data_IF_809624586605
#
_entry.id   IF_809624586605
#
_cell.length_a   1.000
_cell.length_b   1.000
_cell.length_c   1.000
_cell.angle_alpha   90.00
_cell.angle_beta   90.00
_cell.angle_gamma   90.00
#
_symmetry.space_group_name_H-M   'P 1'
#
loop_
_entity.id
_entity.type
_entity.pdbx_description
1 polymer ?
#
# COMPACT_ATOMS: atom_id res chain seq x y z
N UNK A 1 -28.44 22.50 7.70
CA UNK A 1 -27.96 21.02 7.44
C UNK A 1 -26.55 20.87 7.02
N UNK A 2 -25.29 21.25 8.37
CA UNK A 2 -24.10 21.05 8.57
C UNK A 2 -23.17 19.82 7.29
N UNK A 3 -22.64 20.06 6.25
CA UNK A 3 -21.73 19.17 5.52
C UNK A 3 -20.68 19.44 6.32
N UNK A 4 -20.27 18.41 7.72
CA UNK A 4 -19.11 18.38 8.23
C UNK A 4 -17.75 18.04 6.99
N UNK A 5 -17.17 19.16 6.45
CA UNK A 5 -16.17 18.69 5.60
C UNK A 5 -15.22 17.60 6.62
N UNK A 6 -15.21 16.61 6.36
CA UNK A 6 -13.89 15.50 6.77
C UNK A 6 -12.71 15.81 6.25
N UNK A 7 -12.29 17.09 6.94
CA UNK A 7 -10.94 17.41 7.10
C UNK A 7 -10.44 16.09 7.83
N UNK A 8 -9.54 15.18 7.28
CA UNK A 8 -8.81 13.93 7.84
C UNK A 8 -7.06 14.81 7.82
N UNK A 9 -6.87 14.97 9.06
CA UNK A 9 -5.46 15.93 9.35
C UNK A 9 -4.15 15.39 8.45
N UNK A 10 -3.84 16.29 7.28
CA UNK A 10 -3.05 15.71 6.51
C UNK A 10 -1.90 15.58 7.36
N UNK A 11 -1.43 14.72 8.01
CA UNK A 11 -0.28 14.03 8.47
C UNK A 11 1.32 15.14 8.33
N UNK A 12 1.26 15.82 8.89
CA UNK A 12 2.25 16.60 8.91
C UNK A 12 3.84 15.71 9.52
N UNK A 13 4.42 15.01 8.29
CA UNK A 13 5.95 14.09 8.84
C UNK A 13 7.07 15.36 8.67
N UNK A 14 7.62 15.17 9.81
CA UNK A 14 8.57 16.36 10.14
C UNK A 14 9.80 15.71 9.16
N UNK A 15 10.30 16.58 8.72
CA UNK A 15 11.77 16.44 7.58
C UNK A 15 13.19 16.21 8.67
N UNK A 16 13.76 14.97 8.29
CA UNK A 16 13.60 14.18 7.32
C UNK A 16 12.68 12.99 7.85
N UNK A 17 11.67 12.81 6.51
CA UNK A 17 10.69 11.46 7.03
C UNK A 17 11.18 10.54 6.99
N UNK A 18 11.34 9.53 8.46
CA UNK A 18 12.10 8.20 8.80
C UNK A 18 11.02 7.56 7.66
N UNK A 19 11.90 6.65 7.27
CA UNK A 19 11.64 5.36 6.06
C UNK A 19 10.01 4.41 6.55
N UNK A 20 10.61 4.39 7.96
CA UNK A 20 9.41 3.79 8.48
C UNK A 20 8.07 4.55 8.71
N UNK A 21 7.92 6.03 8.73
CA UNK A 21 7.04 6.97 8.56
C UNK A 21 6.31 6.80 6.99
N UNK A 22 6.77 6.79 6.05
CA UNK A 22 6.60 6.11 4.64
C UNK A 22 5.94 5.43 4.45
N UNK A 23 6.36 4.15 5.18
CA UNK A 23 5.75 3.18 4.79
C UNK A 23 4.30 2.78 5.75
N UNK A 24 4.67 3.19 6.91
CA UNK A 24 3.09 3.43 7.91
C UNK A 24 2.20 4.40 7.02
N UNK A 25 2.34 5.49 6.44
CA UNK A 25 1.57 6.13 5.81
C UNK A 25 0.97 5.21 4.41
N UNK A 26 1.56 4.84 4.35
CA UNK A 26 1.02 3.85 3.15
C UNK A 26 -0.07 2.54 3.30
N UNK A 27 -0.57 2.53 4.47
CA UNK A 27 -1.54 1.47 5.11
C UNK A 27 -2.50 1.94 5.14
N UNK A 28 -2.81 3.29 6.24
CA UNK A 28 -4.47 4.16 5.87
C UNK A 28 -4.56 4.75 4.38
N UNK A 29 -3.74 4.81 3.59
CA UNK A 29 -3.67 5.30 1.85
C UNK A 29 -4.45 3.91 1.35
N UNK A 30 -3.19 2.81 1.67
CA UNK A 30 -4.64 1.69 0.92
C UNK A 30 -5.82 1.30 1.65
N UNK A 31 -5.62 1.21 2.84
CA UNK A 31 -6.97 0.75 3.87
C UNK A 31 -8.33 2.03 2.87
N UNK A 32 -8.00 3.40 2.62
CA UNK A 32 -8.70 4.08 1.92
C UNK A 32 -9.31 4.11 0.71
N UNK A 33 -8.34 3.12 -0.05
CA UNK A 33 -8.49 3.38 -1.73
C UNK A 33 -9.33 1.98 -1.62
N UNK A 34 -9.30 0.81 -1.04
CA UNK A 34 -9.58 -0.43 -0.99
C UNK A 34 -11.05 -0.57 -0.27
N UNK A 35 -11.38 0.29 0.70
CA UNK A 35 -12.15 0.19 2.06
C UNK A 35 -13.81 0.29 0.80
N UNK A 36 -13.84 0.32 -0.22
CA UNK A 36 -14.97 0.46 -1.65
C UNK A 36 -15.73 -0.75 -1.88
N UNK A 37 -15.25 -1.91 -0.62
CA UNK A 37 -15.71 -3.49 -1.23
C UNK A 37 -16.68 -3.84 0.53
N UNK A 38 -17.68 -4.00 0.56
CA UNK A 38 -18.06 -4.31 1.65
C UNK A 38 -17.77 -6.04 2.46
N UNK A 39 -17.03 -6.64 2.79
CA UNK A 39 -16.55 -7.69 2.96
C UNK A 39 -15.59 -7.80 3.97
N UNK A 40 -16.48 -7.96 5.54
CA UNK A 40 -15.70 -8.02 6.91
C UNK A 40 -14.23 -8.90 6.91
N UNK A 41 -14.34 -9.84 6.39
CA UNK A 41 -13.16 -10.07 5.95
C UNK A 41 -11.50 -9.90 5.36
N UNK A 42 -11.05 -8.62 6.53
CA UNK A 42 -10.28 -7.47 6.08
C UNK A 42 -8.97 -8.21 5.29
N UNK A 43 -9.39 -8.62 3.76
CA UNK A 43 -7.82 -8.75 3.07
C UNK A 43 -6.49 -8.33 3.54
N UNK A 44 -6.43 -6.97 3.92
CA UNK A 44 -5.36 -6.42 4.41
C UNK A 44 -4.42 -6.48 5.97
N UNK A 45 -4.38 -7.91 5.83
CA UNK A 45 -3.53 -8.17 6.77
C UNK A 45 -1.59 -7.65 6.50
N UNK A 46 -1.54 -6.58 6.34
CA UNK A 46 -0.01 -5.81 5.85
C UNK A 46 0.01 -6.19 7.52
N UNK A 47 1.89 -6.52 7.57
CA UNK A 47 2.48 -6.35 8.69
C UNK A 47 3.64 -5.38 8.61
N UNK A 48 3.92 -4.52 9.33
CA UNK A 48 5.49 -3.85 9.92
C UNK A 48 6.20 -4.55 10.16
N UNK A 49 7.25 -4.72 9.66
CA UNK A 49 8.80 -5.51 10.08
C UNK A 49 9.50 -4.22 10.85
N UNK A 50 9.94 -3.78 11.92
CA UNK A 50 10.57 -2.86 12.03
C UNK A 50 12.48 -3.14 12.15
N UNK A 51 13.14 -2.18 12.06
CA UNK A 51 14.23 -2.72 12.74
C UNK A 51 15.31 -1.58 11.54
N UNK A 52 16.78 -2.29 11.13
CA UNK A 52 17.74 -1.80 10.15
C UNK A 52 17.43 -1.46 8.85
N UNK A 53 16.31 -2.29 8.58
CA UNK A 53 15.54 -2.36 7.13
C UNK A 53 14.08 -2.38 7.56
N UNK A 54 13.52 -1.50 7.84
CA UNK A 54 11.92 -1.32 7.50
C UNK A 54 11.24 -2.31 6.70
N UNK A 55 10.47 -2.57 6.95
CA UNK A 55 9.36 -3.25 5.87
C UNK A 55 7.97 -3.25 5.99
N UNK A 56 7.03 -3.16 4.96
CA UNK A 56 5.87 -3.24 4.93
C UNK A 56 5.46 -4.60 4.03
N UNK A 57 5.11 -5.79 4.74
CA UNK A 57 5.09 -6.60 4.35
C UNK A 57 3.37 -6.53 3.76
N UNK A 58 3.03 -7.28 2.53
CA UNK A 58 1.64 -7.03 1.92
C UNK A 58 1.11 -8.43 1.94
N UNK A 59 1.52 -9.79 1.74
CA UNK A 59 1.23 -10.71 1.47
C UNK A 59 2.63 -11.65 2.12
N UNK A 60 2.26 -13.19 1.67
CA UNK A 60 3.75 -13.80 1.51
C UNK A 60 4.62 -13.88 0.28
N UNK A 61 4.20 -13.38 -0.28
CA UNK A 61 4.55 -13.31 -1.58
C UNK A 61 5.43 -11.57 -2.21
N UNK A 62 4.63 -10.59 -1.01
CA UNK A 62 5.16 -9.17 -1.86
C UNK A 62 5.36 -8.38 -0.18
N UNK A 63 5.87 -7.53 -0.61
CA UNK A 63 6.55 -6.57 0.39
C UNK A 63 7.20 -5.19 0.07
N UNK A 64 7.07 -4.11 0.38
CA UNK A 64 7.37 -2.85 0.43
C UNK A 64 8.54 -2.42 1.05
N UNK A 65 9.59 -2.11 0.71
CA UNK A 65 11.23 -1.50 1.70
C UNK A 65 11.50 -0.13 0.94
N UNK A 66 11.76 0.48 1.82
CA UNK A 66 12.58 2.07 1.17
C UNK A 66 14.03 2.35 1.47
N UNK A 67 14.80 2.22 0.34
CA UNK A 67 15.86 2.69 -0.30
C UNK A 67 16.47 3.96 0.28
N UNK A 68 17.53 4.22 1.03
CA UNK A 68 17.96 5.49 1.65
C UNK A 68 18.53 6.23 0.30
N UNK A 69 19.55 5.67 -0.43
CA UNK A 69 20.21 6.25 -1.67
C UNK A 69 20.07 5.37 -3.14
N UNK A 70 19.56 5.82 -4.00
CA UNK A 70 18.60 7.29 -3.56
C UNK A 70 17.22 6.72 -2.94
N UNK A 71 16.38 8.04 -2.44
CA UNK A 71 15.58 7.86 -1.67
C UNK A 71 14.27 6.89 -2.79
N UNK A 72 13.85 5.66 -2.20
CA UNK A 72 12.66 5.51 -3.47
C UNK A 72 12.16 4.31 -2.78
N UNK A 73 11.20 3.81 -3.01
CA UNK A 73 10.55 2.77 -2.85
C UNK A 73 10.55 1.42 -3.48
N UNK A 74 10.65 0.10 -2.74
CA UNK A 74 10.78 -0.99 -3.32
C UNK A 74 9.80 -2.04 -3.19
N UNK A 75 8.89 -2.39 -4.58
CA UNK A 75 8.26 -2.96 -3.99
C UNK A 75 8.57 -4.42 -4.49
N UNK A 76 8.64 -5.73 -4.27
CA UNK A 76 9.43 -6.66 -4.35
C UNK A 76 8.05 -7.92 -4.29
N UNK A 77 8.19 -8.37 -5.11
CA UNK A 77 7.07 -9.68 -5.57
C UNK A 77 7.84 -11.04 -5.79
N UNK A 78 7.46 -11.98 -5.29
CA UNK A 78 7.50 -13.31 -5.58
C UNK A 78 6.53 -14.20 -6.18
N UNK A 79 7.25 -14.02 -7.85
CA UNK A 79 5.90 -14.21 -8.92
C UNK A 79 6.09 -15.71 -9.27
N UNK A 80 7.25 -16.40 -8.81
CA UNK A 80 7.28 -17.96 -8.57
C UNK A 80 8.82 -18.23 -8.13
N UNK A 81 8.93 -19.44 -7.69
CA UNK A 81 10.21 -19.63 -6.51
C UNK A 81 10.96 -19.14 -7.32
N UNK A 82 11.74 -19.38 -8.36
CA UNK A 82 12.93 -18.28 -8.78
C UNK A 82 12.82 -17.20 -9.98
N UNK A 83 11.75 -16.54 -9.46
CA UNK A 83 11.31 -14.86 -10.41
C UNK A 83 10.79 -14.48 -9.20
N UNK A 84 12.08 -12.76 -9.42
CA UNK A 84 11.60 -11.78 -8.57
C UNK A 84 11.11 -10.60 -9.18
N UNK A 85 10.00 -10.08 -9.67
CA UNK A 85 9.46 -8.76 -9.49
C UNK A 85 10.18 -7.72 -8.93
N UNK A 86 10.70 -6.61 -9.09
CA UNK A 86 11.30 -5.79 -8.30
C UNK A 86 10.73 -4.59 -9.18
N UNK A 87 10.02 -3.86 -8.10
CA UNK A 87 9.52 -2.20 -8.95
C UNK A 87 10.42 -1.52 -8.07
N UNK A 88 10.82 -0.74 -8.79
CA UNK A 88 11.99 0.89 -8.11
C UNK A 88 11.11 2.26 -8.47
N UNK A 89 10.83 2.80 -7.56
CA UNK A 89 9.95 4.22 -7.73
C UNK A 89 10.51 5.45 -6.62
N UNK A 90 10.75 6.69 -6.45
CA UNK A 90 10.44 7.54 -5.93
C UNK A 90 9.20 8.09 -5.55
N UNK A 91 8.27 7.93 -6.77
CA UNK A 91 6.94 8.36 -6.62
C UNK A 91 5.63 7.36 -5.67
N UNK A 92 5.50 7.90 -4.47
CA UNK A 92 4.39 7.21 -4.24
C UNK A 92 3.30 7.01 -4.31
N UNK A 93 2.95 7.84 -5.34
CA UNK A 93 1.57 7.60 -6.26
C UNK A 93 1.24 6.33 -7.21
N UNK A 94 3.05 6.32 -7.74
CA UNK A 94 2.81 5.25 -8.50
C UNK A 94 2.86 3.82 -7.59
N UNK A 95 3.53 3.79 -6.42
CA UNK A 95 4.11 3.12 -5.21
C UNK A 95 2.30 2.40 -5.19
N UNK A 96 1.26 3.48 -4.47
CA UNK A 96 0.45 2.80 -4.43
C UNK A 96 -0.34 1.98 -5.19
N UNK A 97 -0.65 2.96 -6.65
CA UNK A 97 -1.16 2.18 -7.94
C UNK A 97 -0.94 0.90 -8.31
N UNK A 98 0.33 0.66 -8.23
CA UNK A 98 1.40 -1.29 -7.93
C UNK A 98 0.90 -1.52 -7.49
N UNK A 99 0.68 -1.42 -6.17
CA UNK A 99 0.42 -2.09 -4.93
C UNK A 99 -1.43 -2.59 -5.06
N UNK A 100 -2.17 -1.46 -5.30
CA UNK A 100 -3.42 -1.97 -5.84
C UNK A 100 -3.98 -2.78 -6.72
N UNK A 101 -2.96 -2.45 -7.50
CA UNK A 101 -3.45 -3.92 -8.94
C UNK A 101 -2.61 -5.01 -8.29
N UNK A 102 -1.90 -5.30 -8.08
CA UNK A 102 -1.06 -6.29 -7.48
C UNK A 102 -2.68 -7.15 -6.73
N UNK A 103 -3.00 -6.38 -5.65
CA UNK A 103 -3.48 -7.01 -4.96
C UNK A 103 -5.09 -7.36 -5.40
N UNK A 104 -5.54 -6.56 -6.39
CA UNK A 104 -6.70 -6.87 -7.67
C UNK A 104 -6.62 -8.24 -8.53
N UNK A 105 -5.54 -8.19 -8.86
CA UNK A 105 -5.00 -9.45 -9.66
C UNK A 105 -4.85 -10.92 -8.85
N UNK A 106 -4.60 -10.77 -7.39
CA UNK A 106 -4.38 -11.62 -6.92
C UNK A 106 -5.15 -12.00 -5.79
N UNK A 107 -6.02 -11.44 -5.44
CA UNK A 107 -7.43 -11.64 -4.42
C UNK A 107 -8.88 -11.46 -4.80
N UNK A 108 -8.66 -11.01 -6.16
CA UNK A 108 -9.33 -10.57 -7.23
C UNK A 108 -10.21 -9.30 -7.02
N UNK A 109 -10.34 -9.05 -8.72
CA UNK A 109 -11.20 -7.32 -8.40
C UNK A 109 -12.57 -6.80 -7.32
N UNK A 110 -12.29 -6.13 -6.50
CA UNK A 110 -13.72 -5.62 -5.51
C UNK A 110 -14.84 -5.89 -6.69
N UNK A 111 -15.62 -6.72 -7.11
CA UNK A 111 -16.80 -6.72 -7.61
C UNK A 111 -17.62 -5.35 -7.56
N UNK A 112 -17.53 -5.03 -9.18
CA UNK A 112 -18.02 -3.95 -9.52
C UNK A 112 -19.33 -4.60 -9.93
N UNK A 113 -20.00 -4.73 -8.58
CA UNK A 113 -21.67 -4.99 -8.40
C UNK A 113 -22.29 -3.64 -9.24
N UNK A 114 -23.20 -4.18 -10.28
CA UNK A 114 -24.61 -3.37 -10.80
C UNK A 114 -24.11 -2.66 -11.91
N UNK A 115 -24.29 -2.88 -13.35
CA UNK A 115 -25.15 -3.08 -14.14
C UNK A 115 -26.33 -2.37 -13.54
N UNK A 116 -26.98 -1.64 -14.32
CA UNK A 116 -28.72 -1.25 -14.03
C UNK A 116 -28.72 -1.06 -15.19
N UNK A 117 -29.56 -1.90 -16.01
CA UNK A 117 -30.72 -1.85 -17.25
C UNK A 117 -31.23 -0.91 -17.36
#
# INVERSE_FOLDING_TARGET
MSLADCDEPAAVLPFPVRSEALLASLVPTLRDLYVRGEDESDPFLMTMVHGLRPRLSIDRDAYVEVRQQPEAFLLKIAAAPDSKITFETPDFAMLVKFVLQYMAERHGEPRSDGGLS
#
